data_IF_778224603072
#
_entry.id   IF_778224603072
#
_cell.length_a   1.000
_cell.length_b   1.000
_cell.length_c   1.000
_cell.angle_alpha   90.00
_cell.angle_beta   90.00
_cell.angle_gamma   90.00
#
_symmetry.space_group_name_H-M   'P 1'
#
loop_
_entity.id
_entity.type
_entity.pdbx_description
1 polymer ?
#
# COMPACT_ATOMS: atom_id res chain seq x y z
N UNK A 1 -14.59 -9.74 -0.09
CA UNK A 1 -14.17 -8.08 -0.13
C UNK A 1 -13.56 -7.71 1.56
N UNK A 2 -13.02 -6.70 1.61
CA UNK A 2 -13.09 -6.19 2.67
C UNK A 2 -13.68 -5.51 3.30
N UNK A 3 -14.49 -5.61 4.37
CA UNK A 3 -15.70 -5.17 5.10
C UNK A 3 -15.31 -3.37 5.86
N UNK A 4 -15.03 -2.28 5.58
CA UNK A 4 -14.87 -1.06 6.61
C UNK A 4 -16.34 -0.54 7.49
N UNK A 5 -16.22 -0.76 8.91
CA UNK A 5 -16.91 -0.18 9.10
C UNK A 5 -16.28 1.29 9.83
N UNK A 6 -17.13 2.35 9.61
CA UNK A 6 -16.28 4.18 10.19
C UNK A 6 -17.33 4.20 11.05
N UNK A 7 -17.69 4.44 11.81
CA UNK A 7 -18.33 5.06 12.99
C UNK A 7 -17.91 5.50 14.52
N UNK A 8 -18.76 5.98 14.97
CA UNK A 8 -18.56 6.64 16.32
C UNK A 8 -19.87 6.92 16.95
N UNK A 9 -20.85 6.39 17.94
CA UNK A 9 -20.12 4.45 18.02
C UNK A 9 -20.53 3.64 16.72
N UNK A 10 -20.16 2.68 16.99
CA UNK A 10 -21.15 1.56 15.94
C UNK A 10 -20.88 0.21 16.74
N UNK A 11 -21.20 -0.95 16.37
CA UNK A 11 -21.47 -2.02 16.59
C UNK A 11 -21.59 -3.08 15.75
N UNK A 12 -21.15 -3.82 15.73
CA UNK A 12 -20.70 -5.34 14.48
C UNK A 12 -20.89 -6.71 15.19
N UNK A 13 -22.42 -7.53 14.72
CA UNK A 13 -22.41 -8.25 15.60
C UNK A 13 -22.55 -9.67 14.69
N UNK A 14 -22.16 -10.85 14.40
CA UNK A 14 -22.68 -12.45 13.79
C UNK A 14 -24.00 -12.56 13.89
N UNK A 15 -25.08 -12.60 12.82
CA UNK A 15 -26.51 -13.33 12.93
C UNK A 15 -26.44 -14.47 11.38
N UNK A 16 -26.31 -15.58 12.28
CA UNK A 16 -25.96 -16.70 11.50
C UNK A 16 -24.76 -16.58 10.13
N UNK A 17 -24.66 -16.29 9.21
CA UNK A 17 -23.69 -16.59 8.14
C UNK A 17 -23.25 -15.27 7.53
N UNK A 18 -23.87 -14.08 8.66
CA UNK A 18 -23.82 -12.65 8.02
C UNK A 18 -22.89 -11.70 9.07
N UNK A 19 -22.40 -10.85 8.96
CA UNK A 19 -21.95 -9.86 9.93
C UNK A 19 -23.50 -8.43 9.77
N UNK A 20 -23.56 -8.36 10.62
CA UNK A 20 -24.33 -7.43 10.90
C UNK A 20 -23.98 -6.04 11.68
N UNK A 21 -23.68 -4.77 10.92
CA UNK A 21 -23.11 -3.69 11.18
C UNK A 21 -24.21 -2.70 11.46
N UNK A 22 -24.16 -2.33 12.59
CA UNK A 22 -25.11 -1.02 12.80
C UNK A 22 -23.98 0.14 13.65
N UNK A 23 -25.06 1.51 12.94
CA UNK A 23 -24.43 2.90 12.66
C UNK A 23 -24.76 3.80 13.47
N UNK A 24 -24.10 4.56 14.38
CA UNK A 24 -25.26 5.62 14.94
C UNK A 24 -26.75 6.14 14.08
N UNK A 25 -26.88 6.22 13.18
CA UNK A 25 -28.55 6.02 12.93
C UNK A 25 -29.31 5.02 12.73
N UNK A 26 -29.30 4.18 13.90
CA UNK A 26 -29.73 2.67 14.27
C UNK A 26 -29.90 1.68 12.71
N UNK A 27 -29.81 2.19 11.28
CA UNK A 27 -29.15 1.95 10.02
C UNK A 27 -28.49 0.51 10.24
N UNK A 28 -28.77 -0.90 10.22
CA UNK A 28 -28.43 -2.19 9.74
C UNK A 28 -27.76 -2.31 8.30
N UNK A 29 -26.45 -2.13 8.17
CA UNK A 29 -26.12 -3.04 7.30
C UNK A 29 -25.81 -4.20 7.29
N UNK A 30 -25.68 -5.35 6.28
CA UNK A 30 -25.33 -6.31 6.19
C UNK A 30 -24.06 -7.03 5.44
N UNK A 31 -23.30 -7.71 5.41
CA UNK A 31 -22.15 -8.20 4.90
C UNK A 31 -22.00 -9.98 4.95
N UNK A 32 -22.39 -10.85 3.98
CA UNK A 32 -21.67 -11.70 4.48
C UNK A 32 -20.34 -12.45 4.55
N UNK A 33 -20.67 -13.44 5.71
CA UNK A 33 -18.91 -14.02 6.10
C UNK A 33 -18.17 -14.86 4.85
N UNK A 34 -19.05 -15.39 4.07
CA UNK A 34 -17.86 -16.13 3.00
C UNK A 34 -17.69 -15.40 1.92
N UNK A 35 -18.07 -13.63 1.96
CA UNK A 35 -17.52 -12.78 1.12
C UNK A 35 -16.90 -11.83 1.69
N UNK A 36 -16.10 -11.81 2.52
CA UNK A 36 -15.44 -11.12 3.47
C UNK A 36 -14.28 -11.49 4.02
N UNK A 37 -13.21 -11.03 3.73
CA UNK A 37 -11.83 -11.33 3.48
C UNK A 37 -11.03 -10.46 4.60
N UNK A 38 -12.17 -9.33 5.23
CA UNK A 38 -10.95 -8.40 5.86
C UNK A 38 -12.12 -7.81 6.61
N UNK A 39 -12.12 -7.45 7.76
CA UNK A 39 -13.08 -6.64 9.10
C UNK A 39 -11.98 -5.16 9.29
N UNK A 40 -12.36 -4.09 8.62
CA UNK A 40 -11.62 -2.76 8.93
C UNK A 40 -12.29 -2.08 10.03
N UNK A 41 -12.16 -1.31 11.18
CA UNK A 41 -12.76 -0.89 12.11
C UNK A 41 -12.36 0.42 12.43
N UNK A 42 -12.74 1.57 12.15
CA UNK A 42 -12.45 2.61 12.44
C UNK A 42 -13.21 3.77 13.45
N UNK A 43 -12.33 4.21 14.27
CA UNK A 43 -13.55 5.03 15.24
C UNK A 43 -13.84 3.71 16.15
N UNK A 44 -14.75 4.60 17.34
CA UNK A 44 -15.63 3.93 18.61
C UNK A 44 -16.53 2.26 17.91
N UNK A 45 -16.10 1.65 17.57
CA UNK A 45 -16.17 0.42 17.00
C UNK A 45 -16.65 -0.93 18.10
N UNK A 46 -17.79 -1.18 18.13
CA UNK A 46 -17.61 -2.51 19.52
C UNK A 46 -18.12 -3.84 18.28
N UNK A 47 -17.46 -4.76 18.95
CA UNK A 47 -17.55 -6.05 18.28
C UNK A 47 -17.69 -7.53 19.26
N UNK A 48 -19.10 -7.77 18.91
CA UNK A 48 -18.66 -8.76 20.34
C UNK A 48 -18.22 -10.01 20.27
N UNK A 49 -17.57 -11.02 21.76
CA UNK A 49 -16.92 -12.14 21.00
C UNK A 49 -17.25 -13.18 20.64
N UNK A 50 -18.39 -13.60 20.03
CA UNK A 50 -18.48 -14.67 19.84
C UNK A 50 -18.76 -14.13 18.03
N UNK A 51 -18.75 -12.76 17.42
CA UNK A 51 -18.27 -12.35 16.19
C UNK A 51 -17.07 -12.42 15.85
N UNK A 52 -15.80 -12.11 17.35
CA UNK A 52 -14.57 -12.19 17.09
C UNK A 52 -14.49 -13.17 16.84
N UNK A 53 -14.51 -14.35 17.92
CA UNK A 53 -14.21 -15.77 18.00
C UNK A 53 -14.52 -16.64 16.31
N UNK A 54 -15.28 -16.19 15.69
CA UNK A 54 -15.97 -16.62 14.40
C UNK A 54 -15.38 -16.31 13.38
N UNK A 55 -14.54 -15.06 13.03
CA UNK A 55 -13.43 -14.40 12.64
C UNK A 55 -12.51 -14.96 12.34
N UNK A 56 -11.42 -15.44 13.84
CA UNK A 56 -10.52 -15.84 13.85
C UNK A 56 -10.59 -17.32 13.88
N UNK A 57 -11.68 -18.15 13.68
CA UNK A 57 -12.50 -19.61 12.84
C UNK A 57 -11.65 -19.77 11.86
N UNK A 58 -11.97 -18.36 11.12
CA UNK A 58 -12.43 -18.48 9.15
C UNK A 58 -10.96 -17.63 8.93
N UNK A 59 -10.40 -17.39 9.52
CA UNK A 59 -8.96 -16.70 9.79
C UNK A 59 -9.25 -15.54 8.88
N UNK A 60 -9.94 -14.76 9.09
CA UNK A 60 -10.34 -13.63 9.04
C UNK A 60 -10.05 -11.93 9.63
N UNK A 61 -9.12 -10.98 9.24
CA UNK A 61 -8.50 -10.51 10.41
C UNK A 61 -9.40 -9.55 10.54
N UNK A 62 -9.83 -8.79 11.55
CA UNK A 62 -9.56 -7.52 11.80
C UNK A 62 -8.95 -6.39 12.65
N UNK A 63 -9.10 -5.31 11.53
CA UNK A 63 -7.74 -4.19 11.74
C UNK A 63 -8.56 -3.07 12.44
N UNK A 64 -7.85 -2.48 13.99
CA UNK A 64 -8.59 -1.77 14.45
C UNK A 64 -7.41 -0.41 14.28
N UNK A 65 -8.50 0.61 14.02
CA UNK A 65 -8.24 2.11 14.03
C UNK A 65 -8.56 3.09 14.39
N UNK A 66 -8.28 4.19 15.18
CA UNK A 66 -8.94 5.56 15.57
C UNK A 66 -9.53 6.38 14.75
N UNK A 67 -11.08 7.22 14.88
CA UNK A 67 -11.31 7.97 14.19
C UNK A 67 -10.44 8.67 13.38
N UNK A 68 -9.25 8.95 13.46
CA UNK A 68 -8.21 9.25 12.72
C UNK A 68 -7.33 9.14 11.82
N UNK A 69 -8.18 7.49 12.02
CA UNK A 69 -7.04 6.56 11.15
C UNK A 69 -5.94 5.99 11.02
N UNK A 70 -5.43 6.29 12.37
CA UNK A 70 -4.39 6.06 13.32
C UNK A 70 -4.15 4.34 13.12
N UNK A 71 -3.68 3.36 12.57
CA UNK A 71 -3.64 1.89 12.81
C UNK A 71 -3.09 1.55 14.64
N UNK A 72 -4.49 1.09 15.25
CA UNK A 72 -4.16 0.53 16.75
C UNK A 72 -3.56 -0.98 16.40
N UNK A 73 -4.13 -1.79 15.62
CA UNK A 73 -3.66 -3.35 16.00
C UNK A 73 -4.63 -4.08 14.69
N UNK A 74 -3.95 -5.37 15.11
CA UNK A 74 -5.24 -6.08 14.47
C UNK A 74 -5.41 -7.52 15.14
N UNK A 75 -6.84 -8.10 14.98
CA UNK A 75 -6.63 -9.14 15.51
C UNK A 75 -6.77 -10.41 14.61
N UNK A 76 -6.15 -11.42 15.36
CA UNK A 76 -6.13 -13.05 14.35
C UNK A 76 -6.61 -13.87 15.25
N UNK A 77 -6.54 -15.33 14.29
CA UNK A 77 -6.36 -16.39 14.84
C UNK A 77 -5.16 -16.76 15.05
N UNK A 78 -5.05 -17.79 15.39
CA UNK A 78 -3.61 -18.70 16.00
C UNK A 78 -2.35 -18.19 15.43
N UNK A 79 -2.78 -17.73 13.76
CA UNK A 79 -1.71 -17.22 12.68
C UNK A 79 -1.12 -18.40 12.47
N UNK A 80 -0.13 -18.07 10.99
CA UNK A 80 0.35 -19.37 10.61
C UNK A 80 1.48 -20.01 11.41
N UNK A 81 1.58 -21.41 10.86
CA UNK A 81 2.25 -22.17 12.16
C UNK A 81 3.20 -22.69 11.57
N UNK A 82 3.91 -22.03 9.78
CA UNK A 82 5.49 -22.54 9.52
C UNK A 82 6.14 -21.62 10.27
N UNK A 83 6.63 -22.35 11.32
CA UNK A 83 8.33 -21.55 11.89
C UNK A 83 9.11 -21.80 10.75
N UNK A 84 9.78 -22.95 9.77
CA UNK A 84 10.89 -22.89 8.89
C UNK A 84 10.81 -21.82 8.03
N UNK A 85 9.88 -21.18 7.24
CA UNK A 85 9.72 -19.88 6.75
C UNK A 85 10.09 -18.49 7.54
N UNK A 86 9.59 -18.40 9.01
CA UNK A 86 10.24 -17.02 10.17
C UNK A 86 11.70 -17.88 10.73
N UNK A 87 12.06 -18.59 10.46
CA UNK A 87 13.65 -19.01 10.62
C UNK A 87 14.63 -18.61 9.31
N UNK A 88 14.20 -18.89 8.09
CA UNK A 88 14.58 -19.31 7.01
C UNK A 88 14.69 -17.51 6.68
N UNK A 89 13.77 -16.03 7.01
CA UNK A 89 13.22 -15.04 6.84
C UNK A 89 14.20 -14.28 7.74
N UNK A 90 14.83 -14.83 9.53
CA UNK A 90 15.82 -14.21 9.70
C UNK A 90 17.08 -14.77 9.86
N UNK A 91 17.05 -15.65 8.95
CA UNK A 91 19.01 -16.10 8.83
C UNK A 91 19.10 -14.89 7.91
N UNK A 92 18.11 -15.34 6.58
CA UNK A 92 18.20 -14.07 5.30
C UNK A 92 18.13 -12.47 5.65
N UNK A 93 17.78 -11.94 6.65
CA UNK A 93 17.32 -10.71 7.30
C UNK A 93 19.24 -10.55 7.84
N UNK A 94 19.81 -11.66 8.23
CA UNK A 94 20.97 -11.43 9.42
C UNK A 94 22.25 -11.47 8.10
N UNK A 95 22.15 -11.98 6.50
CA UNK A 95 23.01 -11.86 5.77
C UNK A 95 22.84 -10.66 4.35
N UNK A 96 24.41 -9.63 4.57
CA UNK A 96 24.54 -8.57 4.18
C UNK A 96 24.47 -8.62 2.29
N UNK A 97 24.65 -9.29 2.15
CA UNK A 97 25.00 -10.19 0.55
C UNK A 97 23.41 -10.39 0.06
N UNK A 98 22.39 -11.20 0.91
CA UNK A 98 21.27 -11.41 0.61
C UNK A 98 20.29 -9.89 0.70
N UNK A 99 20.41 -9.06 1.72
CA UNK A 99 19.81 -8.40 2.04
C UNK A 99 19.85 -6.94 0.91
N UNK A 100 21.24 -6.89 -0.16
CA UNK A 100 21.53 -6.16 -1.19
C UNK A 100 20.76 -6.34 -1.91
N UNK A 101 21.16 -7.93 -2.27
CA UNK A 101 20.66 -8.60 -3.68
C UNK A 101 19.36 -8.00 -3.59
N UNK A 102 18.31 -8.49 -2.63
CA UNK A 102 16.56 -8.50 -2.76
C UNK A 102 16.40 -7.02 -2.43
N UNK A 103 17.31 -6.13 -2.19
CA UNK A 103 17.18 -4.25 -2.22
C UNK A 103 17.43 -3.71 -3.33
N UNK A 104 18.21 -4.04 -4.35
CA UNK A 104 18.60 -3.83 -5.33
C UNK A 104 17.38 -4.01 -6.49
N UNK A 105 16.67 -5.17 -6.20
CA UNK A 105 15.52 -5.69 -7.02
C UNK A 105 14.48 -4.81 -6.88
N UNK A 106 13.92 -4.86 -5.63
CA UNK A 106 13.23 -3.60 -5.63
C UNK A 106 13.03 -2.42 -5.30
N UNK A 107 13.89 -1.70 -5.71
CA UNK A 107 14.25 -0.36 -5.70
C UNK A 107 14.25 -0.30 -7.54
N UNK A 108 15.32 -0.90 -8.19
CA UNK A 108 15.24 -0.84 -9.76
C UNK A 108 13.89 -1.10 -10.06
N UNK A 109 12.81 -2.21 -9.74
CA UNK A 109 11.50 -2.43 -10.42
C UNK A 109 10.58 -0.77 -9.72
N UNK A 110 10.53 -0.19 -8.14
CA UNK A 110 9.83 1.10 -8.24
C UNK A 110 10.57 1.67 -9.23
N UNK A 111 11.64 1.82 -9.06
CA UNK A 111 12.07 3.37 -10.87
C UNK A 111 11.58 3.29 -11.87
N UNK A 112 11.39 1.60 -12.15
CA UNK A 112 10.74 1.47 -13.60
C UNK A 112 9.26 1.19 -13.65
N UNK A 113 8.56 0.86 -12.29
CA UNK A 113 7.36 1.11 -12.25
C UNK A 113 6.83 2.70 -12.27
N UNK A 114 7.66 3.28 -11.57
CA UNK A 114 7.67 4.96 -11.37
C UNK A 114 7.66 5.52 -12.61
N UNK A 115 8.85 5.36 -13.35
CA UNK A 115 8.94 5.86 -14.82
C UNK A 115 7.65 5.66 -16.08
N UNK A 116 7.02 4.51 -15.41
CA UNK A 116 5.94 4.02 -16.17
C UNK A 116 4.60 4.48 -16.60
N UNK A 117 4.70 4.69 -14.76
CA UNK A 117 3.30 5.91 -14.57
C UNK A 117 3.40 7.43 -15.25
N UNK A 118 4.72 7.75 -14.92
CA UNK A 118 5.17 9.27 -15.23
C UNK A 118 4.35 8.98 -17.15
N UNK A 119 5.21 8.34 -17.65
CA UNK A 119 5.06 7.88 -19.69
C UNK A 119 4.24 7.93 -19.62
N UNK A 120 3.07 7.00 -18.85
CA UNK A 120 1.63 7.31 -19.23
C UNK A 120 0.11 8.06 -18.91
N UNK A 121 1.06 9.25 -17.99
CA UNK A 121 -0.07 9.85 -17.41
C UNK A 121 0.38 11.49 -17.84
N UNK A 122 1.62 11.61 -18.50
CA UNK A 122 2.76 12.84 -19.09
C UNK A 122 1.84 14.11 -19.63
N UNK A 123 1.12 15.15 -19.17
CA UNK A 123 0.53 16.03 -19.40
C UNK A 123 1.06 17.24 -20.48
N UNK A 124 2.94 17.11 -20.20
CA UNK A 124 3.61 18.51 -19.81
C UNK A 124 3.22 18.65 -21.58
N UNK A 125 4.06 19.86 -21.86
CA UNK A 125 3.83 20.47 -23.16
C UNK A 125 4.99 20.16 -24.27
N UNK A 126 6.52 19.72 -23.28
CA UNK A 126 7.02 18.87 -23.90
C UNK A 126 8.00 17.16 -23.31
N UNK A 127 8.05 16.68 -24.46
CA UNK A 127 7.97 15.56 -23.95
C UNK A 127 8.99 14.53 -23.06
N UNK A 128 9.12 13.84 -22.07
CA UNK A 128 9.41 13.58 -20.66
C UNK A 128 10.85 13.01 -20.72
N UNK A 129 11.57 12.48 -22.47
CA UNK A 129 12.50 12.03 -22.79
C UNK A 129 13.56 12.23 -21.44
N UNK A 130 13.94 13.35 -21.11
CA UNK A 130 14.92 13.63 -19.91
C UNK A 130 14.51 13.13 -18.82
N UNK A 131 12.93 13.11 -18.23
CA UNK A 131 13.26 12.56 -17.05
C UNK A 131 12.74 11.17 -17.06
N UNK A 132 12.49 10.30 -17.99
CA UNK A 132 12.51 9.07 -18.44
C UNK A 132 13.83 8.32 -18.42
N UNK A 133 14.45 8.84 -19.25
CA UNK A 133 16.11 8.65 -19.23
C UNK A 133 16.63 8.99 -18.25
N UNK A 134 16.56 9.59 -17.22
CA UNK A 134 17.33 9.59 -16.09
C UNK A 134 16.64 8.71 -14.89
N UNK A 135 15.70 8.58 -15.14
CA UNK A 135 14.79 7.32 -13.99
C UNK A 135 15.10 5.96 -14.48
N UNK A 136 15.48 5.49 -15.92
CA UNK A 136 16.19 4.24 -16.27
C UNK A 136 17.76 4.21 -16.06
N UNK A 137 18.65 5.00 -16.34
CA UNK A 137 19.69 5.26 -15.72
C UNK A 137 19.52 4.90 -14.15
N UNK A 138 18.72 5.44 -13.11
CA UNK A 138 18.66 5.14 -11.88
C UNK A 138 18.04 3.95 -11.46
N UNK A 139 17.24 3.29 -12.39
CA UNK A 139 16.74 1.72 -12.31
C UNK A 139 18.44 1.25 -12.68
N UNK A 140 19.12 0.92 -13.43
CA UNK A 140 20.23 0.57 -13.64
C UNK A 140 21.26 0.41 -12.50
N UNK A 141 21.52 1.89 -12.36
CA UNK A 141 22.55 2.16 -11.14
C UNK A 141 21.94 1.36 -9.79
N UNK A 142 20.71 1.48 -9.09
CA UNK A 142 19.79 0.73 -8.61
C UNK A 142 20.66 -1.08 -8.25
N UNK A 143 20.19 -1.40 -10.07
CA UNK A 143 20.65 -2.86 -9.98
C UNK A 143 22.49 -3.20 -9.89
N UNK A 144 23.26 -2.08 -9.47
CA UNK A 144 24.81 -2.15 -9.77
C UNK A 144 24.76 -1.57 -8.04
N UNK A 145 24.46 -1.43 -7.26
CA UNK A 145 24.90 -0.22 -6.18
C UNK A 145 25.55 -1.77 -5.16
N UNK A 146 26.59 -1.04 -4.71
CA UNK A 146 27.90 -2.11 -4.10
C UNK A 146 27.57 -2.12 -2.83
N UNK A 147 26.62 -1.14 -2.07
CA UNK A 147 26.33 -1.65 -0.66
C UNK A 147 24.44 -1.21 -0.14
N UNK A 148 23.83 -0.91 0.54
CA UNK A 148 22.77 -0.50 0.92
C UNK A 148 22.68 1.35 1.43
N UNK A 149 23.80 1.56 1.41
CA UNK A 149 23.91 3.41 1.70
C UNK A 149 23.91 3.95 0.23
N UNK A 150 24.75 3.09 -0.71
CA UNK A 150 25.10 3.64 -2.08
C UNK A 150 23.60 3.79 -2.71
N UNK A 151 22.94 2.00 -2.41
CA UNK A 151 21.76 1.79 -3.01
C UNK A 151 20.49 2.82 -2.29
N UNK A 152 20.48 3.49 -1.14
CA UNK A 152 19.66 4.24 -0.69
C UNK A 152 19.52 5.71 -1.54
N UNK A 153 21.11 6.06 -1.55
CA UNK A 153 21.59 7.65 -2.48
C UNK A 153 20.64 7.54 -3.83
N UNK A 154 20.72 6.46 -4.72
CA UNK A 154 20.01 6.04 -6.00
C UNK A 154 18.95 5.89 -5.96
N UNK A 155 18.03 5.49 -5.05
CA UNK A 155 16.76 5.18 -4.44
C UNK A 155 16.36 7.09 -4.04
N UNK A 156 16.96 7.80 -3.48
CA UNK A 156 16.76 9.08 -2.47
C UNK A 156 17.00 9.99 -4.39
N UNK A 157 18.17 10.08 -4.96
CA UNK A 157 18.25 10.89 -6.38
C UNK A 157 16.79 10.50 -6.99
N UNK A 158 16.60 8.78 -7.46
CA UNK A 158 14.96 8.62 -8.35
C UNK A 158 13.76 8.86 -7.85
N UNK A 159 13.86 8.92 -6.39
CA UNK A 159 12.61 9.45 -6.13
C UNK A 159 12.06 10.64 -6.38
N UNK A 160 13.49 12.17 -6.23
CA UNK A 160 13.72 13.38 -6.34
C UNK A 160 13.14 13.39 -7.99
N UNK A 161 13.73 12.80 -8.73
CA UNK A 161 13.64 12.90 -10.31
C UNK A 161 11.92 12.66 -10.84
N UNK A 162 11.45 11.44 -9.94
CA UNK A 162 10.01 10.93 -9.66
C UNK A 162 9.05 11.89 -9.47
N UNK A 163 8.93 12.67 -8.24
CA UNK A 163 8.09 13.40 -7.66
C UNK A 163 8.95 14.69 -8.89
N UNK A 164 9.84 15.21 -8.87
CA UNK A 164 10.01 16.41 -10.04
C UNK A 164 8.49 16.27 -11.01
N UNK A 165 8.41 15.36 -11.46
CA UNK A 165 7.94 15.01 -13.23
C UNK A 165 6.34 14.54 -12.72
N UNK A 166 6.05 14.67 -11.35
CA UNK A 166 4.84 14.01 -10.76
C UNK A 166 3.85 14.79 -11.16
N UNK A 167 4.00 16.22 -10.83
CA UNK A 167 3.06 17.63 -10.78
C UNK A 167 3.08 17.72 -12.14
N UNK A 168 3.39 17.14 -13.14
CA UNK A 168 2.98 17.44 -14.60
C UNK A 168 1.86 16.29 -15.43
N UNK A 169 1.78 15.11 -14.42
CA UNK A 169 0.44 14.04 -14.26
C UNK A 169 -0.91 14.58 -13.74
N UNK A 170 -1.18 15.25 -13.24
CA UNK A 170 -2.02 15.92 -12.84
C UNK A 170 -2.52 17.29 -13.77
N UNK A 171 -4.11 17.43 -13.56
CA UNK A 171 -4.71 18.06 -14.48
C UNK A 171 -4.41 19.88 -14.09
N UNK A 172 -4.18 20.51 -15.04
CA UNK A 172 -4.12 21.88 -14.92
C UNK A 172 -5.08 22.06 -14.20
N UNK A 173 -5.21 23.67 -13.52
CA UNK A 173 -6.61 24.04 -13.11
C UNK A 173 -7.41 25.10 -14.09
N UNK A 174 -7.05 25.12 -14.65
CA UNK A 174 -7.98 25.88 -16.34
C UNK A 174 -8.69 24.25 -16.83
N UNK A 175 -8.76 22.92 -16.22
CA UNK A 175 -9.73 22.12 -16.09
C UNK A 175 -10.74 21.92 -15.14
N UNK A 176 -11.37 22.97 -14.36
CA UNK A 176 -12.36 22.96 -13.05
C UNK A 176 -12.10 21.84 -12.36
N UNK A 177 -10.78 21.50 -12.06
CA UNK A 177 -10.80 20.59 -11.35
C UNK A 177 -9.81 20.77 -10.20
N UNK A 178 -9.34 22.19 -10.15
CA UNK A 178 -8.25 23.22 -9.86
C UNK A 178 -8.21 23.19 -8.33
N UNK A 179 -6.65 23.10 -8.09
CA UNK A 179 -6.80 23.37 -6.39
C UNK A 179 -5.50 22.44 -5.82
N UNK A 180 -4.81 21.81 -6.75
CA UNK A 180 -3.93 20.51 -6.29
C UNK A 180 -2.43 20.93 -6.76
N UNK A 181 -2.21 21.49 -6.16
CA UNK A 181 -0.84 22.50 -6.44
C UNK A 181 0.17 21.14 -5.73
N UNK A 182 0.84 21.05 -6.42
CA UNK A 182 2.24 19.88 -6.08
C UNK A 182 4.00 19.94 -6.45
N UNK A 183 4.29 20.25 -5.54
CA UNK A 183 5.95 21.03 -6.34
C UNK A 183 6.82 19.89 -5.41
N UNK A 184 7.07 19.31 -4.86
CA UNK A 184 7.45 18.40 -3.93
C UNK A 184 7.02 17.30 -3.07
N UNK A 185 7.80 16.36 -2.66
CA UNK A 185 7.08 15.45 -1.95
C UNK A 185 7.76 15.95 -0.73
N UNK A 186 6.77 16.01 0.57
CA UNK A 186 7.46 16.20 1.79
C UNK A 186 6.01 14.89 2.72
N UNK A 187 6.28 14.91 3.55
CA UNK A 187 5.41 13.98 4.24
C UNK A 187 5.66 14.01 6.17
N UNK A 188 6.09 15.17 6.69
CA UNK A 188 6.15 14.69 8.14
C UNK A 188 5.83 16.43 8.43
N UNK A 189 4.73 16.78 9.07
CA UNK A 189 3.26 16.48 8.54
C UNK A 189 3.46 17.23 7.32
N UNK A 190 2.76 16.46 5.81
CA UNK A 190 2.10 16.61 4.75
C UNK A 190 1.31 17.83 5.09
N UNK A 191 1.67 19.06 3.57
CA UNK A 191 1.72 20.29 4.10
C UNK A 191 0.59 21.11 2.98
N UNK A 192 0.46 19.77 1.65
CA UNK A 192 -0.85 20.46 0.86
C UNK A 192 -1.48 19.03 0.49
N UNK A 193 -3.04 19.00 -0.07
CA UNK A 193 -3.61 18.01 -0.37
C UNK A 193 -2.96 16.31 -1.20
N UNK A 194 -2.44 17.42 -2.17
CA UNK A 194 -1.74 15.88 -3.39
C UNK A 194 -0.64 15.12 -2.05
N UNK A 195 0.07 15.65 -1.10
CA UNK A 195 1.29 14.51 -0.39
C UNK A 195 0.41 14.70 1.02
N UNK A 196 -0.75 14.95 1.37
CA UNK A 196 -1.91 14.28 2.30
C UNK A 196 -2.22 12.95 1.90
N UNK A 197 -2.65 13.05 0.50
CA UNK A 197 -3.13 11.68 -0.29
C UNK A 197 -2.28 10.84 -0.37
N UNK A 198 -0.94 10.89 -0.61
CA UNK A 198 -0.05 10.08 -1.10
C UNK A 198 0.51 9.33 0.20
N UNK A 199 0.44 10.38 1.17
CA UNK A 199 0.66 9.49 2.29
C UNK A 199 -0.63 8.65 3.18
N UNK A 200 -1.50 8.78 2.77
CA UNK A 200 -2.57 8.54 3.38
C UNK A 200 -2.63 6.96 2.50
N UNK A 201 -2.26 6.90 1.57
CA UNK A 201 -2.24 6.02 0.16
C UNK A 201 -1.51 4.55 0.59
N UNK A 202 -0.16 5.47 0.74
CA UNK A 202 0.85 4.55 1.34
C UNK A 202 0.72 3.95 2.86
N UNK A 203 -0.05 4.47 3.79
CA UNK A 203 -0.80 3.75 4.96
C UNK A 203 -1.50 3.14 4.68
N UNK A 204 -2.42 2.95 3.76
CA UNK A 204 -3.15 1.97 3.03
C UNK A 204 -2.57 0.72 2.63
N UNK A 205 -1.44 0.92 1.70
CA UNK A 205 -0.84 0.18 0.95
C UNK A 205 0.14 -0.79 2.08
N UNK A 206 0.72 -0.31 2.93
CA UNK A 206 1.45 -0.97 3.94
C UNK A 206 1.07 -1.60 5.03
N UNK A 207 -0.36 -1.14 5.62
CA UNK A 207 -1.05 -2.29 5.95
C UNK A 207 -2.03 -3.52 5.30
N UNK A 208 -2.42 -3.37 3.51
CA UNK A 208 -2.38 -4.24 3.32
C UNK A 208 -1.28 -5.06 3.53
N UNK A 209 -0.27 -5.00 2.83
CA UNK A 209 0.70 -5.91 2.85
C UNK A 209 1.18 -6.74 4.13
N UNK A 210 0.92 -5.57 5.26
CA UNK A 210 1.37 -5.87 6.58
C UNK A 210 0.08 -7.63 6.89
N UNK A 211 -0.81 -7.28 7.01
CA UNK A 211 -1.94 -8.21 7.01
C UNK A 211 -1.97 -9.82 5.78
N UNK A 212 -1.37 -9.06 4.48
CA UNK A 212 -0.78 -10.64 3.52
C UNK A 212 0.10 -11.15 4.14
N UNK A 213 1.63 -10.44 4.58
CA UNK A 213 2.81 -10.73 4.87
C UNK A 213 2.61 -11.46 6.68
N UNK A 214 1.66 -11.39 7.18
CA UNK A 214 1.48 -12.10 8.80
C UNK A 214 0.53 -13.51 8.18
N UNK A 215 -0.59 -13.29 7.07
CA UNK A 215 -1.53 -14.48 6.88
C UNK A 215 -0.49 -15.42 6.18
N UNK A 216 0.12 -15.19 5.14
CA UNK A 216 1.54 -16.20 5.04
C UNK A 216 2.55 -16.69 5.86
N UNK A 217 2.66 -15.92 6.99
CA UNK A 217 4.06 -16.60 7.65
C UNK A 217 4.54 -15.95 8.51
N UNK A 218 5.06 -14.73 7.25
CA UNK A 218 6.23 -13.99 7.71
C UNK A 218 6.23 -13.09 9.18
N UNK A 219 7.35 -12.63 9.86
CA UNK A 219 7.04 -11.35 10.48
C UNK A 219 7.31 -10.12 10.05
N UNK A 220 6.30 -9.04 9.81
CA UNK A 220 5.97 -8.17 8.89
C UNK A 220 7.16 -7.14 9.29
N UNK A 221 7.52 -6.96 10.88
CA UNK A 221 8.73 -5.86 11.23
C UNK A 221 10.37 -6.23 11.05
N UNK A 222 10.90 -7.52 10.57
CA UNK A 222 11.97 -7.89 10.03
C UNK A 222 11.98 -7.80 8.33
N UNK A 223 12.54 -6.79 7.63
CA UNK A 223 12.68 -6.57 6.66
C UNK A 223 13.85 -6.58 6.36
N UNK A 224 14.59 -6.68 5.10
CA UNK A 224 15.74 -6.65 4.81
C UNK A 224 16.65 -5.52 4.07
N UNK A 225 15.62 -4.74 3.29
CA UNK A 225 15.89 -3.67 2.88
C UNK A 225 15.77 -1.95 3.91
N UNK A 226 14.12 -2.04 4.33
CA UNK A 226 14.08 -0.94 5.61
C UNK A 226 14.99 -1.76 6.70
N UNK A 227 15.63 -0.82 7.88
CA UNK A 227 16.52 -1.23 9.09
C UNK A 227 14.78 -1.38 9.82
N UNK A 228 15.03 -2.87 10.93
CA UNK A 228 13.91 -2.51 11.91
C UNK A 228 14.04 -1.41 12.50
N UNK A 229 12.98 -1.09 13.27
CA UNK A 229 12.38 0.34 14.02
C UNK A 229 11.14 -0.27 14.75
N UNK A 230 11.35 0.01 16.48
CA UNK A 230 9.93 -0.45 17.30
C UNK A 230 8.93 0.17 16.28
N UNK A 231 7.83 -0.70 16.12
CA UNK A 231 6.09 -0.01 15.65
C UNK A 231 6.44 0.14 14.44
N UNK A 232 7.12 -0.35 13.28
CA UNK A 232 7.90 -0.47 12.27
C UNK A 232 8.00 -1.21 11.10
N UNK A 233 6.70 -1.89 10.66
CA UNK A 233 6.52 -2.99 9.81
C UNK A 233 7.87 -2.73 8.41
N UNK A 234 8.89 -3.12 8.68
CA UNK A 234 10.58 -3.02 7.70
C UNK A 234 9.73 -3.90 6.69
N UNK A 235 9.44 -5.11 6.85
CA UNK A 235 9.19 -6.03 5.47
C UNK A 235 7.89 -5.59 4.76
N UNK A 236 6.99 -5.37 4.90
CA UNK A 236 6.01 -4.39 4.41
C UNK A 236 6.03 -3.16 3.63
N UNK A 237 7.24 -2.59 4.65
CA UNK A 237 7.85 -1.42 3.54
C UNK A 237 8.56 -1.64 2.69
N UNK A 238 9.36 -2.78 2.74
CA UNK A 238 10.03 -3.26 1.28
C UNK A 238 8.96 -3.96 0.49
N UNK A 239 8.63 -4.87 0.53
CA UNK A 239 7.63 -5.13 0.02
C UNK A 239 6.81 -4.23 -1.03
N UNK A 240 6.36 -3.35 -0.25
CA UNK A 240 5.22 -2.26 -0.96
C UNK A 240 6.01 -1.50 -1.93
N UNK A 241 7.35 -1.22 -2.01
CA UNK A 241 8.23 -0.76 -2.53
C UNK A 241 7.63 -0.35 -4.52
N UNK A 242 7.95 -1.38 -5.22
CA UNK A 242 7.38 -1.87 -6.53
C UNK A 242 5.83 -1.27 -6.82
N UNK A 243 5.28 -1.82 -5.76
CA UNK A 243 3.65 -1.07 -5.96
C UNK A 243 3.27 -0.16 -5.55
N UNK A 244 4.19 0.79 -4.81
CA UNK A 244 3.93 2.34 -5.13
C UNK A 244 3.13 3.25 -6.35
N UNK A 245 3.96 2.74 -7.32
CA UNK A 245 3.38 3.70 -8.64
C UNK A 245 2.29 2.93 -9.18
N UNK A 246 2.49 1.39 -9.40
CA UNK A 246 1.42 0.77 -9.70
C UNK A 246 -0.17 0.80 -9.02
N UNK A 247 -0.39 1.34 -7.39
CA UNK A 247 -0.88 1.07 -6.51
C UNK A 247 -1.22 2.46 -6.06
N UNK A 248 -0.80 3.39 -5.50
CA UNK A 248 -0.91 4.40 -4.46
C UNK A 248 -0.66 5.48 -5.18
N UNK A 249 0.57 5.78 -5.59
CA UNK A 249 0.27 6.63 -6.95
C UNK A 249 -0.94 6.92 -8.13
N UNK A 250 -0.89 5.25 -8.80
CA UNK A 250 -2.24 5.47 -9.31
C UNK A 250 -3.58 6.14 -9.24
N UNK A 251 -3.47 4.96 -7.46
CA UNK A 251 -5.28 5.97 -7.16
C UNK A 251 -5.18 7.68 -7.11
N UNK A 252 -4.20 7.85 -6.03
CA UNK A 252 -4.00 9.49 -6.16
C UNK A 252 -3.75 10.17 -7.37
N UNK A 253 -3.44 9.80 -8.39
CA UNK A 253 -3.72 10.54 -9.64
C UNK A 253 -5.16 10.35 -10.22
N UNK A 254 -5.72 9.26 -10.36
CA UNK A 254 -6.86 9.01 -10.73
C UNK A 254 -7.83 9.62 -10.41
N UNK A 255 -7.91 9.78 -8.75
CA UNK A 255 -8.95 10.28 -7.72
C UNK A 255 -8.78 11.76 -8.04
N UNK A 256 -7.65 12.47 -8.33
CA UNK A 256 -7.78 13.85 -8.31
C UNK A 256 -8.09 14.30 -10.38
N UNK A 257 -7.49 13.30 -10.99
CA UNK A 257 -7.72 13.95 -12.21
C UNK A 257 -9.33 13.74 -12.53
N UNK A 258 -10.16 12.46 -11.76
CA UNK A 258 -11.46 12.38 -12.20
C UNK A 258 -12.26 13.03 -11.45
N UNK A 259 -11.88 13.71 -10.48
CA UNK A 259 -12.80 14.86 -9.43
C UNK A 259 -13.59 14.14 -8.40
N UNK A 260 -12.73 12.82 -8.19
CA UNK A 260 -13.62 12.16 -7.35
C UNK A 260 -13.37 12.77 -6.05
N UNK A 261 -12.01 13.59 -5.48
CA UNK A 261 -11.75 14.03 -4.48
C UNK A 261 -10.98 15.63 -5.02
N UNK A 262 -11.88 16.72 -4.04
CA UNK A 262 -11.75 18.06 -4.53
C UNK A 262 -10.75 18.11 -2.87
N UNK A 263 -10.39 19.95 -3.49
CA UNK A 263 -9.58 20.55 -1.92
C UNK A 263 -10.45 20.90 -1.08
N UNK A 264 -11.76 20.80 -0.80
CA UNK A 264 -12.94 20.65 0.13
C UNK A 264 -12.59 19.27 0.94
N UNK A 265 -12.12 18.31 0.39
CA UNK A 265 -12.10 17.24 1.01
C UNK A 265 -10.94 16.44 2.24
N UNK A 266 -9.84 18.07 2.15
CA UNK A 266 -9.06 18.16 2.77
C UNK A 266 -9.16 19.31 4.01
N UNK A 267 -8.46 18.70 5.54
CA UNK A 267 -8.63 19.90 6.71
C UNK A 267 -7.09 20.28 6.65
N UNK A 268 -6.88 21.30 7.10
CA UNK A 268 -5.67 21.94 7.42
C UNK A 268 -6.02 22.55 8.73
N UNK A 269 -4.68 22.19 9.62
CA UNK A 269 -4.09 22.56 10.98
C UNK A 269 -2.56 23.02 11.14
N UNK A 270 -2.87 24.23 11.01
CA UNK A 270 -1.27 24.97 10.92
C UNK A 270 -0.99 25.14 9.60
N UNK A 271 0.53 24.58 9.61
CA UNK A 271 0.93 23.83 8.09
C UNK A 271 0.79 22.28 7.96
N UNK A 272 -0.11 21.61 8.35
CA UNK A 272 -0.69 20.61 8.44
C UNK A 272 -2.21 20.10 7.62
N UNK A 273 -1.87 19.53 6.81
CA UNK A 273 -3.05 18.96 5.75
C UNK A 273 -3.29 17.86 5.59
N UNK A 274 -4.23 17.03 5.66
CA UNK A 274 -5.17 15.83 6.07
C UNK A 274 -6.17 15.64 5.72
N UNK A 275 -6.47 14.67 4.91
CA UNK A 275 -8.08 13.85 4.43
C UNK A 275 -8.98 14.32 5.67
N UNK A 276 -10.13 14.66 5.41
CA UNK A 276 -11.16 15.12 6.07
C UNK A 276 -12.04 13.30 6.16
N UNK A 277 -13.03 13.00 7.08
CA UNK A 277 -13.79 12.17 7.24
C UNK A 277 -14.46 11.73 5.72
N UNK A 278 -15.20 12.31 4.83
CA UNK A 278 -15.75 12.70 3.73
C UNK A 278 -14.30 12.21 2.57
N UNK A 279 -13.36 13.08 2.62
CA UNK A 279 -12.37 12.51 1.68
C UNK A 279 -11.83 11.14 1.49
N UNK A 280 -11.74 10.41 3.28
CA UNK A 280 -10.85 9.22 3.55
C UNK A 280 -12.11 8.67 3.26
N UNK A 281 -13.20 8.57 3.12
CA UNK A 281 -14.21 7.15 2.77
C UNK A 281 -13.84 7.42 1.15
N UNK A 282 -13.99 8.28 0.02
CA UNK A 282 -14.09 8.43 -1.13
C UNK A 282 -12.27 7.81 -1.94
N UNK A 283 -11.18 8.10 -1.09
CA UNK A 283 -10.11 7.46 -1.41
C UNK A 283 -10.03 5.67 -0.92
N UNK A 284 -10.43 5.59 -0.02
CA UNK A 284 -10.36 4.25 0.58
C UNK A 284 -11.43 3.52 -0.66
N UNK A 285 -12.66 4.08 -1.01
CA UNK A 285 -13.26 3.24 -2.37
C UNK A 285 -12.59 3.20 -3.38
N UNK A 286 -11.78 4.05 -4.08
CA UNK A 286 -10.71 4.47 -4.96
C UNK A 286 -9.64 3.54 -4.91
N UNK A 287 -9.42 3.53 -3.63
CA UNK A 287 -8.44 2.20 -3.41
C UNK A 287 -8.53 0.84 -3.31
N UNK A 288 -9.83 0.84 -2.78
CA UNK A 288 -10.13 -0.89 -3.18
C UNK A 288 -11.28 -1.50 -4.87
N UNK A 289 -11.52 -0.09 -5.57
CA UNK A 289 -11.36 -0.56 -6.71
C UNK A 289 -9.85 -0.91 -7.22
N UNK A 290 -9.06 0.24 -7.04
CA UNK A 290 -8.23 -0.45 -7.59
C UNK A 290 -7.33 -1.81 -7.29
N UNK A 291 -7.45 -2.41 -6.20
CA UNK A 291 -6.86 -3.59 -5.55
C UNK A 291 -7.76 -4.51 -6.17
N UNK A 292 -9.05 -4.04 -6.60
CA UNK A 292 -9.85 -5.24 -7.42
C UNK A 292 -9.80 -5.16 -8.77
N UNK A 293 -8.99 -4.31 -9.15
CA UNK A 293 -8.92 -4.49 -10.87
C UNK A 293 -7.48 -5.23 -11.02
N UNK A 294 -8.26 -6.13 -12.45
CA UNK A 294 -7.22 -7.12 -13.05
C UNK A 294 -6.29 -6.86 -13.98
N UNK A 295 -5.24 -7.39 -13.84
CA UNK A 295 -3.64 -7.61 -14.23
C UNK A 295 -3.46 -8.40 -14.74
N UNK A 296 -2.78 -8.99 -16.05
CA UNK A 296 -1.83 -10.23 -16.34
C UNK A 296 -0.79 -9.93 -15.79
N UNK A 297 -0.40 -11.07 -15.16
CA UNK A 297 1.18 -11.35 -14.07
C UNK A 297 2.15 -11.53 -15.45
N UNK A 298 3.09 -10.35 -14.96
CA UNK A 298 3.79 -10.45 -15.90
C UNK A 298 4.58 -11.71 -16.46
N UNK A 299 4.47 -12.65 -15.43
CA UNK A 299 5.46 -13.78 -15.40
C UNK A 299 5.01 -15.02 -15.98
N UNK A 300 3.70 -15.00 -15.23
CA UNK A 300 2.72 -16.16 -15.55
C UNK A 300 1.92 -16.45 -16.54
N UNK A 301 1.29 -15.07 -17.31
CA UNK A 301 0.28 -14.89 -18.29
C UNK A 301 -1.16 -15.16 -17.54
N UNK A 302 -1.38 -14.86 -16.54
CA UNK A 302 -2.79 -15.63 -16.36
C UNK A 302 -2.92 -14.17 -15.73
N UNK A 303 -4.65 -14.07 -15.73
CA UNK A 303 -5.39 -12.76 -15.16
C UNK A 303 -5.54 -12.61 -13.43
N UNK A 304 -5.07 -11.55 -12.94
CA UNK A 304 -5.69 -11.58 -11.26
C UNK A 304 -5.99 -10.08 -10.89
N UNK A 305 -6.56 -9.99 -9.58
CA UNK A 305 -6.38 -8.67 -9.18
C UNK A 305 -4.90 -8.26 -8.44
N UNK A 306 -5.24 -7.03 -8.61
CA UNK A 306 -4.11 -6.29 -7.52
C UNK A 306 -3.56 -6.62 -6.17
N UNK A 307 -4.80 -6.91 -5.63
CA UNK A 307 -4.55 -7.47 -4.15
C UNK A 307 -4.24 -8.89 -4.41
N UNK A 308 -4.59 -10.04 -5.10
CA UNK A 308 -4.06 -11.26 -5.29
C UNK A 308 -2.90 -11.04 -5.91
N UNK A 309 -2.45 -9.91 -6.67
CA UNK A 309 -0.92 -10.00 -6.95
C UNK A 309 -0.11 -9.90 -5.67
N UNK A 310 -0.72 -8.88 -4.83
CA UNK A 310 0.26 -8.86 -3.58
C UNK A 310 0.49 -10.04 -2.30
N UNK A 311 -0.93 -10.74 -2.62
CA UNK A 311 -0.61 -12.41 -2.11
C UNK A 311 0.21 -13.18 -2.61
N UNK A 312 0.45 -13.33 -3.72
CA UNK A 312 1.30 -13.99 -4.83
C UNK A 312 2.41 -13.47 -4.57
N UNK A 313 2.50 -12.29 -4.36
CA UNK A 313 4.56 -11.96 -4.36
C UNK A 313 4.53 -12.11 -3.35
N UNK A 314 3.87 -12.11 -2.20
CA UNK A 314 4.44 -12.85 -0.62
C UNK A 314 4.82 -14.09 -0.70
N UNK A 315 3.18 -15.14 -1.13
CA UNK A 315 4.37 -16.08 -1.42
C UNK A 315 5.35 -16.68 -2.27
N UNK A 316 5.70 -15.75 -3.33
CA UNK A 316 6.85 -16.40 -3.83
C UNK A 316 8.24 -15.71 -3.46
N UNK A 317 8.35 -14.97 -2.65
CA UNK A 317 9.36 -14.64 -1.19
C UNK A 317 9.24 -15.43 -0.52
N UNK A 318 8.35 -16.41 -0.07
CA UNK A 318 8.57 -17.32 0.82
C UNK A 318 8.85 -18.78 0.18
N UNK A 319 8.46 -18.44 -1.04
CA UNK A 319 9.30 -19.87 -1.95
C UNK A 319 10.92 -19.70 -1.98
N UNK A 320 10.94 -18.39 -2.66
CA UNK A 320 12.26 -17.89 -2.35
C UNK A 320 13.37 -17.87 -1.20
N UNK A 321 12.60 -17.71 -0.32
CA UNK A 321 13.57 -17.98 1.22
C UNK A 321 13.66 -19.31 1.59
N UNK A 322 13.10 -20.21 1.10
CA UNK A 322 13.12 -21.85 1.25
C UNK A 322 13.83 -22.70 0.17
N UNK A 323 14.69 -21.52 -0.60
CA UNK A 323 14.98 -22.50 -1.53
C UNK A 323 14.70 -22.84 -2.94
N UNK A 324 12.92 -22.99 -2.90
CA UNK A 324 12.04 -23.61 -3.93
C UNK A 324 11.86 -22.91 -5.32
N UNK A 325 12.86 -21.66 -5.67
CA UNK A 325 12.53 -21.02 -5.86
C UNK A 325 13.92 -19.68 -6.54
N UNK A 326 14.96 -19.89 -7.44
CA UNK A 326 16.23 -18.96 -7.29
C UNK A 326 16.12 -17.82 -7.03
N UNK A 327 14.91 -16.91 -7.96
CA UNK A 327 15.10 -15.47 -7.44
C UNK A 327 13.80 -14.68 -7.56
N UNK A 328 13.19 -14.16 -6.05
CA UNK A 328 11.70 -13.24 -6.40
C UNK A 328 11.11 -12.32 -7.38
N UNK A 329 10.75 -12.94 -8.27
CA UNK A 329 10.69 -12.45 -9.38
C UNK A 329 10.02 -10.64 -9.59
N UNK A 330 10.26 -9.87 -10.06
CA UNK A 330 10.37 -8.61 -10.51
C UNK A 330 9.13 -8.60 -11.03
N UNK A 331 7.90 -7.47 -10.47
CA UNK A 331 6.82 -6.91 -10.62
C UNK A 331 6.63 -5.55 -11.13
N UNK A 332 6.73 -5.74 -13.13
CA UNK A 332 6.88 -4.61 -13.70
C UNK A 332 5.74 -4.71 -15.24
N UNK A 333 4.60 -4.41 -14.48
CA UNK A 333 3.46 -4.13 -15.89
C UNK A 333 4.09 -3.56 -16.97
N UNK A 334 3.50 -4.50 -18.19
CA UNK A 334 3.74 -3.82 -19.05
C UNK A 334 2.68 -2.56 -19.73
#
# INVERSE_FOLDING_TARGET
MPVYVQATPGRVRKRGETLVIQTDNDEETTARLIDTSHLVLMGAVDVTAPTLHELMRREIPVSWYTGGGWFLGHTTGTGHRNVELRTAQYRASFDPAFCLHFARGLVASKLRNSRTLLRRNWRGETAPDTVLGALQRSARAAGEAKDLPELLGVEGNGGAIYFGGFGTTLRSEADAIGGFDFRNRNRRPPTDPVNALLSFLYALLVRELNVILSAVGFDSYRGFYHQPRYGRPALALDMMEPFRPLIADSVALTAINNGEVRPGDFVHAGRACALGPSGRKKVIAAFERRLSQEITHPLFGYRLSYRRLLEVQARLLGRHLMDEIAELPAIEPR
#
